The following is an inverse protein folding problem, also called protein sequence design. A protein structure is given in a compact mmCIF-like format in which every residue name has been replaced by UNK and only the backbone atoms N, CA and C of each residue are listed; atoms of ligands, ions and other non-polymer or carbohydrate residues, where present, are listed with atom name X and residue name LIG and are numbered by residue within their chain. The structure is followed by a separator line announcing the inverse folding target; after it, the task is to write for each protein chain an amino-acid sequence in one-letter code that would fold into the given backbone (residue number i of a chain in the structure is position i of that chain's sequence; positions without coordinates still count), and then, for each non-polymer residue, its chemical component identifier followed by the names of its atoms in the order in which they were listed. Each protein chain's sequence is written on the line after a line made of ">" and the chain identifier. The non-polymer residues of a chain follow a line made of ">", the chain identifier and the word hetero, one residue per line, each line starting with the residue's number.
data_IF_640923741617
#
_entry.id   IF_640923741617
#
_cell.length_a   1.000
_cell.length_b   1.000
_cell.length_c   1.000
_cell.angle_alpha   90.00
_cell.angle_beta   90.00
_cell.angle_gamma   90.00
#
_symmetry.space_group_name_H-M   'P 1'
#
loop_
_entity.id
_entity.type
_entity.pdbx_description
1 polymer ?
#
# COMPACT_ATOMS: atom_id res chain seq x y z
N UNK A 1 -3.73 41.68 -19.89
CA UNK A 1 -4.88 41.35 -18.96
C UNK A 1 -6.15 41.17 -19.87
N UNK A 2 -6.39 41.92 -20.92
CA UNK A 2 -7.31 41.51 -21.48
C UNK A 2 -7.98 40.12 -21.64
N UNK A 3 -6.73 39.15 -22.34
CA UNK A 3 -7.08 37.73 -22.51
C UNK A 3 -8.01 36.97 -21.37
N UNK A 4 -7.23 37.61 -19.99
CA UNK A 4 -8.09 36.95 -18.86
C UNK A 4 -9.09 37.02 -18.55
N UNK A 5 -9.44 38.46 -18.39
CA UNK A 5 -11.15 39.40 -18.15
C UNK A 5 -11.66 38.15 -19.61
N UNK A 6 -11.70 38.22 -20.62
CA UNK A 6 -12.07 37.43 -22.29
C UNK A 6 -12.63 36.16 -21.46
N UNK A 7 -11.28 35.31 -21.29
CA UNK A 7 -11.86 34.09 -20.60
C UNK A 7 -12.60 33.84 -19.32
N UNK A 8 -12.67 34.57 -18.50
CA UNK A 8 -13.45 34.55 -17.25
C UNK A 8 -14.83 34.75 -17.93
N UNK A 9 -15.14 36.00 -18.73
CA UNK A 9 -16.43 35.95 -19.51
C UNK A 9 -16.99 34.63 -20.49
N UNK A 10 -16.16 34.22 -21.40
CA UNK A 10 -16.51 32.99 -21.64
C UNK A 10 -17.15 31.95 -20.74
N UNK A 11 -16.26 31.91 -19.96
CA UNK A 11 -16.96 30.61 -18.76
C UNK A 11 -18.25 31.14 -18.04
N UNK A 12 -18.62 32.44 -18.17
CA UNK A 12 -19.96 33.08 -17.38
C UNK A 12 -21.26 32.73 -18.36
N UNK A 13 -20.51 32.90 -19.78
CA UNK A 13 -22.02 32.71 -20.71
C UNK A 13 -21.68 31.19 -21.45
N UNK A 14 -21.22 30.26 -20.52
CA UNK A 14 -20.93 28.35 -20.53
C UNK A 14 -20.56 28.38 -21.71
N UNK A 15 -19.58 29.07 -22.43
CA UNK A 15 -18.37 27.99 -23.79
C UNK A 15 -18.33 27.05 -23.51
N UNK A 16 -18.13 26.30 -24.34
CA UNK A 16 -18.49 24.49 -24.61
C UNK A 16 -16.94 24.12 -24.04
N UNK A 17 -17.12 23.11 -23.19
CA UNK A 17 -15.74 22.60 -22.41
C UNK A 17 -16.25 21.19 -22.44
N UNK A 18 -16.07 20.30 -23.25
CA UNK A 18 -15.66 18.83 -23.55
C UNK A 18 -15.18 17.74 -21.99
N UNK A 19 -14.30 18.57 -21.74
CA UNK A 19 -13.47 17.74 -20.18
C UNK A 19 -14.32 18.20 -19.05
N UNK A 20 -14.36 19.55 -19.17
CA UNK A 20 -15.45 20.18 -17.94
C UNK A 20 -13.80 20.97 -16.93
N UNK A 21 -12.86 20.85 -17.58
CA UNK A 21 -11.64 21.70 -16.87
C UNK A 21 -10.92 22.38 -17.49
N UNK A 22 -9.61 22.72 -17.54
CA UNK A 22 -8.89 24.20 -17.89
C UNK A 22 -8.62 23.26 -18.94
N UNK A 23 -8.40 22.46 -19.52
CA UNK A 23 -7.42 21.75 -20.48
C UNK A 23 -9.05 21.78 -21.89
N UNK A 24 -10.02 21.27 -21.74
CA UNK A 24 -10.89 21.64 -22.81
C UNK A 24 -11.28 22.63 -22.87
N UNK A 25 -11.37 23.88 -21.96
CA UNK A 25 -12.11 24.91 -21.62
C UNK A 25 -10.65 25.79 -22.66
N UNK A 26 -9.70 25.69 -22.14
CA UNK A 26 -8.31 26.36 -22.92
C UNK A 26 -8.44 26.00 -24.62
N UNK A 27 -8.48 24.65 -24.70
CA UNK A 27 -8.42 23.82 -26.28
C UNK A 27 -9.88 24.61 -27.05
N UNK A 28 -11.09 24.63 -26.51
CA UNK A 28 -12.20 25.21 -26.95
C UNK A 28 -11.72 26.96 -27.21
N UNK A 29 -11.26 27.86 -26.09
CA UNK A 29 -10.79 29.07 -26.05
C UNK A 29 -9.65 29.58 -26.78
N UNK A 30 -8.80 28.46 -27.25
CA UNK A 30 -7.64 28.99 -28.92
C UNK A 30 -8.07 28.08 -29.84
N UNK A 31 -8.82 28.01 -30.35
CA UNK A 31 -8.65 26.60 -31.77
C UNK A 31 -8.00 26.22 -32.13
N UNK A 32 -7.50 27.47 -33.04
CA UNK A 32 -6.05 27.50 -33.45
C UNK A 32 -4.71 27.03 -33.34
N UNK A 33 -4.99 26.46 -31.54
CA UNK A 33 -3.45 26.11 -31.15
C UNK A 33 -2.71 25.14 -32.03
N UNK A 34 -3.71 24.22 -32.06
CA UNK A 34 -2.88 23.09 -32.95
C UNK A 34 -2.63 23.36 -34.67
N UNK A 35 -2.49 24.49 -34.99
CA UNK A 35 -2.09 25.09 -36.00
C UNK A 35 -1.25 26.08 -36.11
N UNK A 36 -0.50 26.66 -34.83
CA UNK A 36 0.53 27.49 -34.56
C UNK A 36 1.52 26.61 -34.92
N UNK A 37 2.62 27.58 -35.29
CA UNK A 37 4.04 27.00 -35.77
C UNK A 37 5.04 26.23 -34.13
N UNK A 38 5.87 25.21 -34.25
CA UNK A 38 6.75 24.52 -33.36
C UNK A 38 7.39 25.83 -32.46
N UNK A 39 7.22 25.76 -31.24
CA UNK A 39 8.62 26.63 -30.42
C UNK A 39 9.86 26.08 -30.67
N UNK A 40 10.65 26.99 -31.68
CA UNK A 40 11.87 27.00 -31.68
C UNK A 40 12.91 27.77 -30.55
N UNK A 41 13.30 27.41 -29.94
CA UNK A 41 14.29 28.58 -28.67
C UNK A 41 15.12 29.45 -29.41
N UNK A 42 15.30 30.50 -29.24
CA UNK A 42 16.14 31.38 -30.17
C UNK A 42 17.74 31.60 -29.01
N UNK A 43 18.54 31.12 -30.32
CA UNK A 43 20.01 31.03 -29.45
C UNK A 43 20.64 32.18 -28.50
N UNK A 44 19.89 33.19 -28.81
CA UNK A 44 20.32 34.36 -28.31
C UNK A 44 19.42 34.95 -26.98
N UNK A 45 18.31 33.49 -26.98
CA UNK A 45 17.51 34.10 -25.73
C UNK A 45 16.62 34.85 -25.64
N UNK A 46 16.07 35.33 -26.96
CA UNK A 46 15.43 36.87 -27.05
C UNK A 46 14.23 36.13 -26.67
N UNK A 47 12.98 37.38 -26.43
CA UNK A 47 11.55 36.26 -26.53
C UNK A 47 11.38 36.40 -27.80
N UNK A 48 9.93 35.31 -28.03
CA UNK A 48 9.31 35.13 -29.21
C UNK A 48 8.24 36.02 -29.16
N UNK A 49 7.62 36.71 -29.94
CA UNK A 49 6.08 37.29 -29.53
C UNK A 49 5.38 36.16 -30.52
N UNK A 50 3.88 36.11 -30.21
CA UNK A 50 2.81 35.06 -30.31
C UNK A 50 2.82 33.95 -29.75
N UNK A 51 1.88 32.72 -30.36
CA UNK A 51 1.01 31.65 -29.86
C UNK A 51 2.35 30.42 -30.66
N UNK A 52 2.79 29.27 -30.14
CA UNK A 52 3.77 28.51 -30.22
C UNK A 52 2.88 27.19 -29.83
N UNK A 53 3.57 26.13 -30.72
CA UNK A 53 3.10 24.96 -30.03
C UNK A 53 4.41 24.31 -29.26
N UNK A 54 4.95 23.77 -28.10
CA UNK A 54 5.59 23.03 -27.62
C UNK A 54 6.29 21.72 -28.03
N UNK A 55 7.04 21.31 -28.26
CA UNK A 55 7.89 20.05 -28.44
C UNK A 55 7.51 19.26 -27.22
N UNK A 56 7.19 17.38 -27.72
CA UNK A 56 6.65 17.05 -27.16
C UNK A 56 7.42 16.91 -25.07
N UNK A 57 8.98 16.77 -25.70
CA UNK A 57 9.75 16.95 -24.73
C UNK A 57 9.59 18.09 -23.20
N UNK A 58 8.91 19.14 -23.63
CA UNK A 58 8.45 20.02 -22.52
C UNK A 58 7.38 19.73 -22.13
N UNK A 59 6.30 18.56 -22.34
CA UNK A 59 5.59 18.44 -21.50
C UNK A 59 5.39 16.40 -21.60
N UNK A 60 6.38 15.83 -20.85
CA UNK A 60 6.67 14.69 -20.95
C UNK A 60 5.59 13.75 -20.15
N UNK A 61 4.62 12.91 -20.68
CA UNK A 61 3.67 11.86 -19.88
C UNK A 61 4.78 11.45 -19.55
N UNK A 62 4.72 10.73 -18.06
CA UNK A 62 5.51 9.51 -17.31
C UNK A 62 4.83 8.13 -18.10
N UNK A 63 3.71 7.79 -18.45
CA UNK A 63 3.19 7.08 -19.37
C UNK A 63 4.29 5.81 -20.38
N UNK A 64 4.79 6.73 -21.20
CA UNK A 64 5.38 6.65 -22.31
C UNK A 64 6.84 5.93 -21.31
N UNK A 65 7.21 6.07 -20.52
CA UNK A 65 8.22 5.54 -19.76
C UNK A 65 7.94 4.97 -19.51
N UNK A 66 6.67 4.23 -18.72
CA UNK A 66 6.29 3.22 -17.85
C UNK A 66 6.18 1.64 -18.96
N UNK A 67 5.89 2.25 -20.20
CA UNK A 67 5.42 0.87 -21.31
C UNK A 67 6.61 0.48 -22.07
N UNK A 68 7.79 1.44 -21.75
CA UNK A 68 9.36 1.14 -22.04
C UNK A 68 10.60 1.00 -22.09
N UNK A 69 9.91 1.41 -20.12
CA UNK A 69 11.02 1.44 -18.80
C UNK A 69 12.49 2.36 -19.71
N UNK A 70 12.15 3.13 -20.72
CA UNK A 70 13.21 4.46 -20.88
C UNK A 70 12.62 5.52 -21.29
N UNK A 71 13.05 6.21 -21.41
CA UNK A 71 12.68 7.73 -22.59
C UNK A 71 13.18 7.29 -23.91
N UNK A 72 12.04 7.97 -24.74
CA UNK A 72 12.28 7.64 -26.13
C UNK A 72 11.52 9.15 -26.47
N UNK A 73 12.33 10.19 -26.50
CA UNK A 73 11.84 11.31 -26.94
C UNK A 73 11.99 11.52 -28.53
N UNK A 74 10.81 11.71 -29.33
CA UNK A 74 11.11 11.58 -30.50
C UNK A 74 12.11 12.96 -31.13
N UNK A 75 11.65 14.26 -30.44
CA UNK A 75 12.73 15.01 -30.83
C UNK A 75 11.77 16.37 -29.52
N UNK A 76 13.81 17.38 -29.34
CA UNK A 76 14.01 18.02 -28.40
C UNK A 76 14.48 17.25 -26.93
N UNK A 77 14.74 17.70 -26.03
CA UNK A 77 14.89 17.90 -25.01
C UNK A 77 14.03 17.39 -23.79
N UNK A 78 14.29 16.45 -22.86
CA UNK A 78 13.16 15.85 -22.21
C UNK A 78 13.05 16.77 -20.89
N UNK A 79 12.67 17.98 -20.77
CA UNK A 79 12.53 18.91 -19.77
C UNK A 79 11.78 18.83 -19.05
N UNK A 80 10.70 18.29 -19.12
CA UNK A 80 9.20 18.23 -18.23
C UNK A 80 8.60 16.94 -18.39
N UNK A 81 8.47 16.36 -17.01
CA UNK A 81 8.09 15.52 -16.68
C UNK A 81 6.44 15.33 -16.29
N UNK A 82 5.36 15.01 -16.86
CA UNK A 82 3.76 15.11 -16.49
C UNK A 82 3.76 13.57 -15.69
N UNK A 83 2.64 13.86 -14.51
CA UNK A 83 2.19 12.40 -13.83
C UNK A 83 0.72 12.47 -13.83
N UNK A 84 0.05 12.63 -15.35
CA UNK A 84 -1.40 12.59 -15.26
C UNK A 84 -1.90 11.33 -14.98
N UNK A 85 -1.44 9.97 -15.04
CA UNK A 85 -1.68 9.34 -14.37
C UNK A 85 -3.21 8.90 -12.97
N UNK A 86 -3.66 7.30 -12.31
CA UNK A 86 -4.43 7.99 -11.10
C UNK A 86 -3.64 8.44 -10.22
N UNK A 87 -4.76 9.18 -9.28
CA UNK A 87 -4.58 9.82 -8.05
C UNK A 87 -3.48 9.54 -7.13
N UNK A 88 -4.35 7.71 -6.92
CA UNK A 88 -3.22 7.25 -6.56
C UNK A 88 -2.14 6.23 -6.15
N UNK A 89 -1.29 7.03 -7.72
CA UNK A 89 -0.03 6.26 -8.10
C UNK A 89 0.66 7.61 -8.70
N UNK A 90 0.40 8.66 -7.90
CA UNK A 90 1.39 9.67 -7.53
C UNK A 90 3.17 9.14 -7.64
N UNK A 91 3.99 10.05 -8.02
CA UNK A 91 5.04 9.61 -7.51
C UNK A 91 5.38 10.48 -6.24
N UNK A 92 4.90 10.81 -5.58
CA UNK A 92 5.22 10.97 -4.27
C UNK A 92 5.17 10.38 -2.93
N UNK A 93 3.99 9.23 -3.95
CA UNK A 93 3.34 8.39 -2.07
C UNK A 93 4.57 7.00 -2.08
N UNK A 94 4.37 7.28 -0.98
CA UNK A 94 5.60 5.54 -0.93
C UNK A 94 5.62 4.29 -1.50
N UNK A 95 4.40 4.39 -1.61
CA UNK A 95 3.62 2.61 -2.11
C UNK A 95 3.59 2.89 -3.63
N UNK A 96 3.97 4.04 -4.42
CA UNK A 96 3.67 4.04 -5.86
C UNK A 96 5.06 3.62 -6.37
N UNK A 97 6.01 3.48 -5.92
CA UNK A 97 7.31 2.26 -6.14
C UNK A 97 7.28 1.78 -5.49
N UNK A 98 7.59 0.31 -6.20
CA UNK A 98 8.17 -0.25 -7.54
C UNK A 98 7.28 -0.81 -8.73
N UNK A 99 5.85 0.11 -7.96
CA UNK A 99 4.99 -0.02 -9.09
C UNK A 99 4.88 0.83 -10.48
N UNK A 100 5.20 2.15 -9.84
CA UNK A 100 5.44 3.33 -11.15
C UNK A 100 7.24 3.61 -10.92
N UNK A 101 8.16 2.93 -11.80
CA UNK A 101 9.63 3.30 -11.58
C UNK A 101 10.16 4.27 -11.37
N UNK A 102 9.35 5.45 -11.82
CA UNK A 102 9.93 7.00 -11.93
C UNK A 102 9.96 7.59 -10.51
N UNK A 103 8.97 7.11 -9.59
CA UNK A 103 8.81 7.71 -8.31
C UNK A 103 10.02 7.57 -7.20
N UNK A 104 10.88 6.67 -7.70
CA UNK A 104 12.62 6.95 -7.17
C UNK A 104 13.38 8.29 -7.72
N UNK A 105 13.15 8.23 -8.93
CA UNK A 105 14.05 9.35 -9.61
C UNK A 105 13.08 10.93 -8.82
N UNK A 106 11.75 10.59 -8.79
CA UNK A 106 11.59 11.89 -7.96
C UNK A 106 11.45 11.97 -6.34
N UNK A 107 11.74 11.13 -6.24
CA UNK A 107 12.10 10.98 -4.19
C UNK A 107 13.56 11.28 -4.57
N UNK A 108 14.20 11.49 -5.87
CA UNK A 108 15.81 11.84 -5.28
C UNK A 108 15.73 13.44 -5.32
N UNK A 109 14.95 13.96 -6.28
CA UNK A 109 14.76 15.51 -7.04
C UNK A 109 14.18 15.76 -5.48
N UNK A 110 13.27 15.06 -4.66
CA UNK A 110 12.62 15.87 -3.47
C UNK A 110 13.63 15.58 -2.08
N UNK A 111 14.81 14.56 -2.03
CA UNK A 111 15.54 14.40 -1.38
C UNK A 111 16.75 16.15 -1.49
N UNK A 112 16.69 16.65 -2.56
CA UNK A 112 18.16 17.29 -2.74
C UNK A 112 17.42 18.66 -2.96
N UNK A 113 16.14 19.07 -2.68
CA UNK A 113 14.98 20.55 -2.43
C UNK A 113 14.61 20.06 -1.42
N UNK A 114 14.06 19.55 -0.75
CA UNK A 114 12.51 19.76 0.40
C UNK A 114 13.21 18.34 1.33
N UNK A 115 14.19 17.41 1.10
CA UNK A 115 14.43 16.58 2.25
C UNK A 115 12.85 15.58 2.42
N UNK A 116 13.26 15.26 3.97
CA UNK A 116 12.27 14.31 4.68
C UNK A 116 12.07 14.45 5.66
N UNK A 117 12.87 15.93 6.40
CA UNK A 117 12.85 16.29 7.93
C UNK A 117 11.28 16.13 8.79
N UNK A 118 10.33 16.71 7.64
CA UNK A 118 8.88 17.03 8.44
C UNK A 118 8.83 15.22 8.81
N UNK A 119 8.96 14.27 8.21
CA UNK A 119 7.98 12.83 8.27
C UNK A 119 9.12 12.25 9.09
N UNK A 120 10.56 12.42 9.59
CA UNK A 120 11.25 11.68 9.93
C UNK A 120 10.98 11.13 11.52
N UNK A 121 10.66 12.61 12.37
CA UNK A 121 9.99 11.72 14.22
C UNK A 121 8.90 10.68 13.84
N UNK A 122 7.84 10.61 12.83
CA UNK A 122 6.89 10.21 12.71
C UNK A 122 7.55 8.64 12.47
N UNK A 123 8.05 9.08 11.66
CA UNK A 123 8.84 7.26 11.26
C UNK A 123 9.54 6.19 12.23
N UNK A 124 10.63 7.78 13.33
CA UNK A 124 11.55 6.75 13.91
C UNK A 124 9.88 6.31 15.26
N UNK A 125 9.01 7.26 15.47
CA UNK A 125 8.25 6.86 17.06
C UNK A 125 7.78 5.67 16.32
N UNK A 126 7.11 5.65 15.20
CA UNK A 126 6.70 4.54 14.73
C UNK A 126 7.56 2.80 14.68
N UNK A 127 8.98 2.95 14.15
CA UNK A 127 9.87 2.14 14.41
C UNK A 127 10.26 1.30 15.85
N UNK A 128 10.20 2.81 16.88
CA UNK A 128 10.46 2.80 17.85
C UNK A 128 9.01 1.64 18.69
N UNK A 129 7.50 2.09 18.49
CA UNK A 129 6.40 1.33 18.77
C UNK A 129 6.44 0.16 17.82
N UNK A 130 6.93 -0.09 16.94
CA UNK A 130 6.79 -1.61 16.37
C UNK A 130 7.59 -2.76 17.11
N UNK A 131 8.98 -2.30 17.29
CA UNK A 131 10.09 -2.80 17.78
C UNK A 131 9.30 -3.38 19.14
N UNK A 132 8.96 -2.16 19.99
CA UNK A 132 8.17 -2.08 21.52
C UNK A 132 7.70 -3.47 21.44
N UNK A 133 6.66 -3.20 20.12
CA UNK A 133 5.05 -4.04 20.43
C UNK A 133 6.10 -5.88 19.79
N UNK A 134 6.92 -6.15 19.09
CA UNK A 134 7.76 -7.47 19.38
C UNK A 134 8.07 -8.04 20.47
N UNK A 135 8.80 -6.87 20.92
CA UNK A 135 9.58 -7.05 22.53
C UNK A 135 8.59 -7.48 23.39
N UNK A 136 7.18 -6.47 23.40
CA UNK A 136 6.28 -6.72 24.76
C UNK A 136 5.71 -8.80 24.33
N UNK A 137 5.33 -8.55 22.77
CA UNK A 137 4.70 -9.75 22.39
C UNK A 137 5.55 -11.30 22.73
N UNK A 138 6.62 -11.01 23.22
CA UNK A 138 7.93 -11.83 23.11
C UNK A 138 8.01 -12.54 24.45
N UNK A 139 8.11 -10.97 25.49
CA UNK A 139 7.67 -11.26 26.86
C UNK A 139 6.73 -12.30 27.39
N UNK A 140 5.21 -11.17 26.87
CA UNK A 140 4.20 -11.74 27.35
C UNK A 140 4.26 -13.32 26.96
N UNK A 141 3.27 -14.09 28.59
CA UNK A 141 2.47 -15.05 28.05
C UNK A 141 1.40 -15.47 27.44
N UNK A 142 1.61 -16.26 26.40
CA UNK A 142 0.62 -16.25 25.10
C UNK A 142 -0.74 -16.63 26.06
N UNK A 143 -1.99 -15.52 25.63
CA UNK A 143 -3.23 -15.43 26.49
C UNK A 143 -4.08 -15.87 24.97
N UNK A 144 -4.72 -16.80 25.54
CA UNK A 144 -5.91 -16.77 25.00
C UNK A 144 -6.69 -16.19 26.23
N UNK A 145 -7.71 -15.67 25.71
CA UNK A 145 -8.42 -14.28 26.09
C UNK A 145 -8.74 -15.17 27.22
N UNK A 146 -8.52 -15.11 28.34
CA UNK A 146 -9.28 -15.31 29.96
C UNK A 146 -10.49 -15.27 30.17
N UNK A 147 -11.02 -14.32 29.29
CA UNK A 147 -12.61 -14.38 28.83
C UNK A 147 -13.46 -15.19 29.12
N UNK A 148 -12.99 -16.26 28.59
CA UNK A 148 -14.31 -17.73 28.47
C UNK A 148 -14.46 -18.49 30.17
N UNK A 149 -13.90 -17.65 31.11
CA UNK A 149 -14.26 -18.39 32.30
C UNK A 149 -15.23 -18.45 33.43
N UNK A 150 -16.18 -18.00 32.90
CA UNK A 150 -17.36 -17.56 34.12
C UNK A 150 -18.91 -17.79 33.33
N UNK A 151 -19.24 -17.76 32.68
CA UNK A 151 -21.02 -18.01 32.29
C UNK A 151 -20.89 -18.73 31.03
N UNK A 152 -21.65 -19.74 30.95
CA UNK A 152 -22.42 -20.21 30.06
C UNK A 152 -22.67 -21.62 29.35
N UNK A 153 -23.56 -22.47 29.70
CA UNK A 153 -24.08 -23.77 29.09
C UNK A 153 -24.41 -23.25 28.12
N UNK A 154 -24.71 -22.48 27.31
CA UNK A 154 -26.16 -22.63 26.32
C UNK A 154 -25.20 -21.27 25.04
N UNK A 155 -24.43 -20.75 24.92
CA UNK A 155 -23.53 -19.64 24.07
C UNK A 155 -22.09 -20.09 23.55
N UNK A 156 -22.15 -21.11 23.60
CA UNK A 156 -20.75 -21.48 23.42
C UNK A 156 -20.53 -21.32 21.95
N UNK A 157 -21.03 -21.60 21.10
CA UNK A 157 -20.82 -21.94 19.58
C UNK A 157 -21.08 -20.67 18.89
N UNK A 158 -21.83 -19.72 19.15
CA UNK A 158 -21.53 -18.14 19.33
C UNK A 158 -20.58 -17.32 19.43
N UNK A 159 -19.71 -17.48 20.65
CA UNK A 159 -19.14 -17.10 21.20
C UNK A 159 -17.64 -17.88 20.67
N UNK A 160 -17.80 -19.01 20.13
CA UNK A 160 -16.62 -19.46 19.31
C UNK A 160 -16.35 -18.61 17.92
N UNK A 161 -18.11 -18.68 17.31
CA UNK A 161 -17.73 -18.22 16.04
C UNK A 161 -17.38 -16.70 16.08
N UNK A 162 -17.81 -15.92 17.50
CA UNK A 162 -17.55 -14.58 17.33
C UNK A 162 -15.70 -14.54 17.34
N UNK A 163 -15.53 -15.19 18.73
CA UNK A 163 -13.60 -15.42 18.59
C UNK A 163 -12.98 -15.71 17.15
N UNK A 164 -13.28 -16.26 16.15
CA UNK A 164 -13.05 -16.50 14.66
C UNK A 164 -12.94 -15.45 14.39
N UNK A 165 -13.98 -14.67 13.91
CA UNK A 165 -14.61 -13.43 13.14
C UNK A 165 -13.28 -12.02 13.99
N UNK A 166 -13.29 -12.28 15.05
CA UNK A 166 -12.43 -10.78 15.66
C UNK A 166 -10.63 -11.74 15.14
N UNK A 167 -10.77 -12.26 15.29
CA UNK A 167 -8.93 -13.71 14.50
C UNK A 167 -9.00 -13.23 13.87
N UNK A 168 -9.54 -13.23 12.63
CA UNK A 168 -9.78 -13.00 10.89
C UNK A 168 -9.46 -11.54 11.05
N UNK A 169 -10.16 -10.64 11.72
CA UNK A 169 -10.58 -9.20 11.57
C UNK A 169 -9.12 -9.00 12.21
N UNK A 170 -8.62 -9.07 12.86
CA UNK A 170 -7.15 -8.78 13.92
C UNK A 170 -6.01 -8.80 13.16
N UNK A 171 -5.79 -10.08 12.07
CA UNK A 171 -4.90 -10.42 11.24
C UNK A 171 -5.09 -9.54 9.63
N UNK A 172 -6.72 -9.44 9.38
CA UNK A 172 -6.76 -7.81 8.34
C UNK A 172 -6.26 -6.92 8.87
N UNK A 173 -6.40 -6.40 10.20
CA UNK A 173 -6.17 -5.31 10.29
C UNK A 173 -4.77 -5.11 10.36
N UNK A 174 -3.71 -6.37 10.82
CA UNK A 174 -2.50 -5.83 10.94
C UNK A 174 -1.61 -5.55 9.84
N UNK A 175 -2.21 -5.70 8.38
CA UNK A 175 -1.88 -5.63 7.15
C UNK A 175 -2.61 -4.49 6.57
N UNK A 176 -3.37 -3.94 7.04
CA UNK A 176 -4.25 -3.00 6.77
C UNK A 176 -3.79 -1.60 7.44
N UNK A 177 -3.56 -1.70 8.63
CA UNK A 177 -3.49 -0.35 9.50
C UNK A 177 -2.21 0.27 9.37
N UNK A 178 -0.82 -0.55 9.66
CA UNK A 178 0.64 0.36 9.23
C UNK A 178 0.40 0.94 7.42
N UNK A 179 -0.54 0.47 6.64
CA UNK A 179 -0.42 1.21 5.36
C UNK A 179 -1.33 3.07 5.24
N UNK A 180 -2.40 3.00 6.18
CA UNK A 180 -2.48 4.08 6.47
C UNK A 180 -1.63 4.89 7.84
N UNK A 181 -1.23 4.49 8.45
CA UNK A 181 -0.34 5.07 9.33
C UNK A 181 0.89 5.77 9.10
N UNK A 182 1.38 4.93 7.71
CA UNK A 182 2.52 5.47 7.22
C UNK A 182 2.57 6.97 6.86
N UNK A 183 3.04 8.18 7.00
CA UNK A 183 3.19 9.65 5.96
C UNK A 183 3.22 9.03 4.66
N UNK A 184 2.32 9.48 3.87
CA UNK A 184 2.09 9.00 2.22
C UNK A 184 3.31 9.87 1.31
N UNK A 185 4.29 11.00 2.13
CA UNK A 185 5.27 11.63 1.58
C UNK A 185 6.32 10.94 2.00
N UNK A 186 6.90 9.83 2.25
CA UNK A 186 7.90 9.26 2.93
C UNK A 186 8.73 8.41 1.96
N UNK A 187 10.26 8.23 2.15
CA UNK A 187 11.28 7.79 1.07
C UNK A 187 10.12 6.57 0.94
N UNK A 188 10.24 5.40 -0.54
CA UNK A 188 9.94 4.43 -0.88
C UNK A 188 10.05 3.50 -0.03
N UNK A 189 11.64 3.34 0.35
CA UNK A 189 12.12 2.52 1.15
C UNK A 189 12.03 2.25 2.21
N UNK A 190 11.82 3.44 2.91
CA UNK A 190 11.29 3.62 4.06
C UNK A 190 10.08 3.68 4.01
N UNK A 191 9.09 3.46 3.31
CA UNK A 191 7.72 3.12 3.72
C UNK A 191 7.67 2.17 3.48
N UNK A 192 8.49 1.39 3.05
CA UNK A 192 7.68 -0.46 2.28
C UNK A 192 8.78 -0.78 3.64
N UNK A 193 9.75 -0.15 4.52
CA UNK A 193 10.46 -0.88 5.44
C UNK A 193 9.76 -1.36 6.62
N UNK A 194 8.66 0.00 6.88
CA UNK A 194 7.67 0.61 8.35
C UNK A 194 6.62 -0.46 7.94
N UNK A 195 6.36 -0.22 6.91
CA UNK A 195 4.67 -1.62 6.27
C UNK A 195 5.19 -2.43 6.65
N UNK A 196 6.41 -3.54 6.35
CA UNK A 196 6.47 -4.64 6.58
C UNK A 196 7.08 -5.09 7.84
N UNK A 197 7.45 -4.44 8.52
CA UNK A 197 7.94 -3.96 10.03
C UNK A 197 6.63 -3.92 10.66
N UNK A 198 5.81 -2.77 10.80
CA UNK A 198 4.33 -2.52 11.61
C UNK A 198 3.58 -3.55 11.23
N UNK A 199 3.66 -4.40 9.75
CA UNK A 199 2.61 -5.71 9.54
C UNK A 199 2.93 -6.89 9.90
N UNK A 200 4.47 -7.30 10.26
CA UNK A 200 5.33 -8.33 11.66
C UNK A 200 4.72 -7.78 12.60
N UNK A 201 4.76 -6.55 13.22
CA UNK A 201 4.63 -6.29 14.72
C UNK A 201 3.29 -6.47 15.35
N UNK A 202 2.31 -6.18 14.65
CA UNK A 202 1.00 -6.19 14.45
C UNK A 202 0.56 -7.92 14.74
N UNK A 203 0.86 -8.29 13.47
CA UNK A 203 0.79 -9.76 13.23
C UNK A 203 1.17 -10.79 14.62
N UNK A 204 2.04 -10.48 15.14
CA UNK A 204 2.95 -11.16 16.03
C UNK A 204 1.62 -11.03 17.32
N UNK A 205 0.85 -10.03 17.30
CA UNK A 205 -0.08 -9.56 18.83
C UNK A 205 -1.45 -10.53 18.54
N UNK A 206 -2.03 -10.64 16.99
CA UNK A 206 -2.61 -11.91 16.84
C UNK A 206 -1.92 -13.20 17.16
N UNK A 207 -0.66 -13.98 16.71
CA UNK A 207 -0.24 -15.03 17.02
C UNK A 207 -0.59 -15.04 18.06
N UNK A 208 0.13 -14.19 19.25
CA UNK A 208 0.27 -14.43 20.62
C UNK A 208 -1.16 -14.54 21.27
N UNK A 209 -1.95 -13.56 20.67
CA UNK A 209 -3.30 -13.35 21.60
C UNK A 209 -4.37 -14.57 21.07
N UNK A 210 -4.07 -15.28 20.00
CA UNK A 210 -4.75 -16.39 19.61
C UNK A 210 -4.14 -17.99 19.54
N UNK A 211 -2.79 -17.67 19.67
CA UNK A 211 -1.84 -19.05 20.03
C UNK A 211 -1.77 -19.66 18.37
N UNK A 212 -1.82 -18.62 17.42
CA UNK A 212 -1.86 -19.14 15.63
C UNK A 212 -0.82 -19.56 15.03
N UNK A 213 -0.51 -20.53 14.15
CA UNK A 213 1.11 -20.98 13.81
C UNK A 213 1.58 -19.36 12.97
N UNK A 214 2.69 -19.36 13.66
CA UNK A 214 3.21 -17.79 12.86
C UNK A 214 3.43 -18.30 11.72
N UNK A 215 4.25 -19.00 10.62
CA UNK A 215 4.40 -19.18 9.10
C UNK A 215 3.29 -18.91 8.58
N UNK A 216 2.20 -19.61 8.88
CA UNK A 216 0.60 -19.14 8.27
C UNK A 216 0.19 -17.66 8.00
N UNK A 217 0.48 -17.07 9.28
CA UNK A 217 -0.09 -15.50 9.33
C UNK A 217 0.94 -14.45 8.93
N UNK A 218 2.02 -14.76 8.55
CA UNK A 218 3.34 -14.36 7.88
C UNK A 218 3.15 -14.74 6.26
N UNK A 219 3.09 -15.40 5.97
CA UNK A 219 2.80 -15.45 4.32
C UNK A 219 2.11 -14.70 3.63
N UNK A 220 1.41 -13.58 3.82
CA UNK A 220 1.28 -12.99 3.34
C UNK A 220 2.14 -11.53 3.03
N UNK A 221 2.56 -11.39 4.38
CA UNK A 221 4.09 -10.71 4.11
C UNK A 221 5.20 -11.12 3.31
N UNK A 222 5.86 -12.13 3.63
CA UNK A 222 6.51 -12.89 1.89
C UNK A 222 5.77 -12.84 1.15
N UNK A 223 4.79 -13.00 0.83
CA UNK A 223 4.08 -12.63 -0.61
C UNK A 223 4.03 -11.30 -1.25
N UNK A 224 4.05 -10.31 -0.57
CA UNK A 224 4.02 -8.24 -0.59
C UNK A 224 5.55 -8.45 -1.04
N UNK A 225 6.57 -8.97 0.02
CA UNK A 225 8.02 -8.96 -0.13
C UNK A 225 8.79 -9.45 -1.56
N UNK A 226 8.14 -10.30 -1.51
CA UNK A 226 8.43 -11.01 -2.63
C UNK A 226 7.87 -10.34 -4.03
N UNK A 227 6.65 -9.80 -4.14
CA UNK A 227 6.26 -9.18 -5.31
C UNK A 227 6.86 -7.59 -5.29
N UNK A 228 7.06 -7.18 -4.55
CA UNK A 228 8.14 -6.19 -4.18
C UNK A 228 9.43 -5.96 -4.99
N UNK A 229 10.12 -6.93 -4.97
CA UNK A 229 11.35 -7.90 -5.55
C UNK A 229 10.78 -7.44 -6.48
N UNK A 230 10.09 -8.61 -7.20
CA UNK A 230 9.78 -8.50 -8.63
C UNK A 230 9.54 -7.55 -9.42
N UNK A 231 8.98 -6.84 -8.89
CA UNK A 231 8.71 -5.04 -9.44
C UNK A 231 9.78 -4.08 -9.66
N UNK A 232 10.84 -4.47 -8.56
CA UNK A 232 11.92 -3.60 -8.23
C UNK A 232 12.93 -3.70 -9.64
N UNK A 233 12.88 -5.08 -9.57
CA UNK A 233 14.19 -6.05 -10.98
C UNK A 233 14.00 -4.93 -12.10
N UNK A 234 15.33 -4.59 -12.28
CA UNK A 234 15.80 -3.92 -13.92
C UNK A 234 16.13 -4.56 -15.23
N UNK A 235 15.40 -5.83 -14.77
CA UNK A 235 15.35 -6.90 -16.11
C UNK A 235 14.70 -6.93 -17.18
N UNK A 236 14.06 -5.99 -17.02
CA UNK A 236 12.57 -6.15 -17.71
C UNK A 236 12.79 -5.35 -19.03
N UNK A 237 12.83 -5.77 -20.27
CA UNK A 237 12.82 -5.31 -21.16
C UNK A 237 11.88 -3.99 -21.60
N UNK A 238 10.61 -4.44 -21.27
CA UNK A 238 9.66 -3.24 -20.89
C UNK A 238 8.62 -3.01 -20.16
N UNK A 239 7.84 -2.55 -19.99
CA UNK A 239 6.41 -2.57 -18.71
C UNK A 239 5.72 -3.70 -19.04
N UNK A 240 5.20 -4.42 -20.14
CA UNK A 240 4.53 -5.42 -20.51
C UNK A 240 4.97 -6.71 -20.14
N UNK A 241 6.29 -6.90 -20.22
CA UNK A 241 6.88 -7.89 -19.68
C UNK A 241 7.51 -8.08 -17.87
N UNK A 242 7.10 -7.03 -17.75
CA UNK A 242 7.03 -6.55 -16.02
C UNK A 242 5.87 -6.87 -15.58
N UNK A 243 4.66 -6.73 -16.07
CA UNK A 243 3.44 -6.70 -15.87
C UNK A 243 2.94 -8.55 -15.72
N UNK A 244 3.51 -9.40 -16.90
CA UNK A 244 3.33 -10.32 -16.62
C UNK A 244 3.99 -10.91 -15.95
N UNK A 245 5.24 -10.82 -15.51
CA UNK A 245 6.15 -11.50 -14.58
C UNK A 245 5.52 -11.24 -13.30
N UNK A 246 4.89 -9.98 -12.60
CA UNK A 246 3.95 -9.92 -12.03
C UNK A 246 3.35 -10.42 -11.50
N UNK A 247 2.30 -10.91 -12.45
CA UNK A 247 1.05 -12.06 -12.76
C UNK A 247 1.43 -13.67 -12.70
N UNK A 248 2.65 -13.95 -13.19
CA UNK A 248 3.19 -15.04 -12.38
C UNK A 248 3.53 -15.32 -11.49
N UNK A 249 4.41 -13.88 -10.78
CA UNK A 249 4.52 -14.51 -9.34
C UNK A 249 3.61 -14.29 -8.68
N UNK A 250 1.90 -13.45 -8.62
CA UNK A 250 1.07 -14.05 -7.86
C UNK A 250 0.34 -15.21 -8.25
N UNK A 251 0.11 -15.83 -9.45
CA UNK A 251 -0.41 -17.06 -9.77
C UNK A 251 0.24 -18.50 -9.23
N UNK A 252 1.78 -18.32 -9.01
CA UNK A 252 2.84 -19.10 -8.30
C UNK A 252 2.65 -18.77 -6.86
N UNK A 253 2.06 -17.62 -6.08
CA UNK A 253 2.01 -17.10 -4.74
C UNK A 253 0.38 -18.11 -4.70
N UNK A 254 -0.34 -17.68 -5.26
CA UNK A 254 -1.54 -18.04 -4.95
C UNK A 254 -2.13 -19.56 -4.24
N UNK A 255 -1.75 -20.24 -4.64
CA UNK A 255 -2.12 -21.97 -3.68
C UNK A 255 -0.99 -21.71 -2.65
N UNK A 256 0.03 -21.22 -2.15
CA UNK A 256 0.67 -20.93 -0.88
C UNK A 256 0.02 -20.21 0.04
N UNK A 257 -0.29 -19.06 -0.52
CA UNK A 257 -1.33 -18.57 0.32
C UNK A 257 -2.67 -19.13 0.45
N UNK A 258 -3.05 -19.67 -0.25
CA UNK A 258 -4.36 -20.30 -0.44
C UNK A 258 -4.24 -22.25 0.96
N UNK A 259 -3.04 -22.52 0.79
CA UNK A 259 -2.45 -23.71 1.62
C UNK A 259 -2.78 -22.82 3.02
N UNK A 260 -1.96 -21.67 3.33
CA UNK A 260 -1.72 -21.23 4.77
C UNK A 260 -3.29 -20.97 5.32
N UNK A 261 -4.05 -19.85 4.40
CA UNK A 261 -5.03 -19.54 4.77
C UNK A 261 -6.37 -20.74 5.02
N UNK A 262 -5.85 -21.94 4.57
CA UNK A 262 -6.49 -23.77 5.28
C UNK A 262 -6.32 -23.91 6.17
N UNK A 263 -4.61 -23.86 6.75
CA UNK A 263 -4.04 -24.39 7.91
C UNK A 263 -4.48 -23.18 8.94
N UNK A 264 -4.28 -21.95 8.61
CA UNK A 264 -4.72 -20.70 9.91
C UNK A 264 -6.48 -20.95 10.58
N UNK A 265 -7.19 -21.31 9.53
CA UNK A 265 -8.68 -21.75 9.55
C UNK A 265 -8.70 -23.08 10.26
N UNK A 266 -7.83 -24.15 10.17
CA UNK A 266 -8.09 -25.41 10.69
C UNK A 266 -7.22 -25.08 12.13
N UNK A 267 -6.19 -24.38 12.42
CA UNK A 267 -5.57 -24.09 13.61
C UNK A 267 -6.53 -23.47 14.30
N UNK A 268 -7.49 -22.04 14.16
CA UNK A 268 -8.71 -21.63 14.84
C UNK A 268 -9.64 -22.50 15.22
N UNK A 269 -10.10 -23.55 14.34
CA UNK A 269 -10.85 -24.33 14.72
C UNK A 269 -10.68 -25.41 15.96
N UNK A 270 -9.53 -25.88 15.67
CA UNK A 270 -8.70 -26.76 16.59
C UNK A 270 -8.54 -25.94 18.06
N UNK A 271 -7.99 -24.98 18.01
CA UNK A 271 -7.47 -24.60 18.99
C UNK A 271 -8.68 -23.76 20.27
N UNK A 272 -10.16 -23.38 19.52
CA UNK A 272 -11.10 -23.19 19.60
C UNK A 272 -11.80 -24.53 20.37
N UNK A 273 -12.34 -25.96 19.63
CA UNK A 273 -12.63 -27.30 20.11
C UNK A 273 -11.85 -27.85 21.51
N UNK A 274 -10.59 -27.36 21.19
CA UNK A 274 -9.54 -27.88 22.38
C UNK A 274 -9.98 -26.98 23.57
N UNK A 275 -9.91 -26.17 23.45
CA UNK A 275 -10.49 -24.85 24.98
C UNK A 275 -11.91 -25.42 25.22
N UNK A 276 -13.09 -25.95 24.83
CA UNK A 276 -14.13 -26.07 25.03
C UNK A 276 -14.49 -27.83 25.48
N UNK A 277 -13.13 -28.63 25.27
CA UNK A 277 -12.96 -30.05 26.20
C UNK A 277 -12.25 -30.02 27.25
N UNK A 278 -11.54 -28.96 27.42
CA UNK A 278 -10.89 -28.59 28.98
C UNK A 278 -11.42 -28.34 30.24
N UNK A 279 -12.35 -27.92 29.79
CA UNK A 279 -13.58 -27.63 31.25
C UNK A 279 -14.21 -28.92 31.78
N UNK A 280 -14.09 -29.84 30.91
CA UNK A 280 -14.88 -31.20 31.23
C UNK A 280 -14.13 -32.38 31.69
N UNK A 281 -12.88 -31.80 31.95
CA UNK A 281 -11.53 -32.96 32.87
C UNK A 281 -11.55 -32.95 34.29
N UNK A 282 -11.44 -31.65 34.27
CA UNK A 282 -11.47 -30.55 35.29
C UNK A 282 -12.19 -31.38 36.49
N UNK A 283 -13.52 -30.95 36.12
CA UNK A 283 -14.69 -31.34 36.93
C UNK A 283 -15.02 -32.98 37.23
N UNK A 284 -14.08 -34.19 36.61
CA UNK A 284 -14.21 -35.09 36.66
C UNK A 284 -13.50 -35.80 37.74
N UNK A 285 -13.16 -35.13 38.92
CA UNK A 285 -12.23 -35.86 39.60
C UNK A 285 -13.33 -36.31 40.78
N UNK A 286 -13.48 -37.76 40.99
CA UNK A 286 -14.65 -37.86 41.89
C UNK A 286 -14.33 -37.79 43.48
N UNK A 287 -15.26 -37.73 43.84
CA UNK A 287 -14.90 -37.19 45.55
C UNK A 287 -14.49 -38.07 46.19
N UNK A 288 -13.53 -37.69 46.97
CA UNK A 288 -12.69 -38.67 47.88
C UNK A 288 -13.69 -39.10 48.56
N UNK A 289 -14.02 -40.77 48.07
CA UNK A 289 -14.78 -41.82 49.33
C UNK A 289 -13.84 -42.08 50.77
N UNK A 290 -14.25 -41.37 51.95
CA UNK A 290 -13.73 -41.49 52.66
C UNK A 290 -14.45 -42.62 53.33
N UNK A 291 -13.10 -43.86 53.06
CA UNK A 291 -13.09 -45.37 53.72
C UNK A 291 -12.80 -45.32 55.24
N UNK A 292 -13.70 -45.41 56.12
CA UNK A 292 -13.62 -45.86 57.30
C UNK A 292 -12.51 -47.18 57.43
N UNK A 293 -11.57 -47.12 58.43
CA UNK A 293 -11.32 -48.14 58.73
C UNK A 293 -10.47 -48.09 60.29
N UNK A 294 -11.19 -48.56 61.32
CA UNK A 294 -10.87 -48.64 62.43
C UNK A 294 -10.93 -47.89 64.04
#
# INVERSE_FOLDING_TARGET
>A
MEVFKDMVHELEIGRDNPDGADQGFIGSYFPDLLDQPMFHPPPNGTKLDGRYRLPLGYQMDATYYYLRLRWSVPCGPNSVITFPGASWLKPWYWWSWPVLPLGIQWHEQRRQTLGYGAEMPVVLIQSVFYLGIMAMTRLARPTLSKLCYRRADKNISTLQIGLKVIAIWSILAAYIVPFFVIPHTVHPLLGWSLYLLGAFALSCIAINAFLLPMLPVLMPCIGIFGVLLVMACPWYSNGVVRGLAIFGYAFCCSPIIWVSLVKLMSCLQVSLEREAFMPKLVESTPPAGFNKLY
#
